data_IF_630875330336
#
_entry.id   IF_630875330336
#
_cell.length_a   1.000
_cell.length_b   1.000
_cell.length_c   1.000
_cell.angle_alpha   90.00
_cell.angle_beta   90.00
_cell.angle_gamma   90.00
#
_symmetry.space_group_name_H-M   'P 1'
#
loop_
_entity.id
_entity.type
_entity.pdbx_description
1 polymer ?
#
# COMPACT_ATOMS: atom_id res chain seq x y z
N UNK A 1 63.17 -7.69 -28.05
CA UNK A 1 62.56 -6.06 -27.68
C UNK A 1 60.92 -6.25 -27.78
N UNK A 2 60.63 -7.77 -27.83
CA UNK A 2 58.94 -7.21 -27.98
C UNK A 2 58.05 -7.83 -26.58
N UNK A 3 59.03 -8.27 -25.54
CA UNK A 3 57.92 -7.99 -23.96
C UNK A 3 57.08 -6.66 -23.53
N UNK A 4 58.36 -5.47 -24.08
CA UNK A 4 57.49 -3.98 -23.28
C UNK A 4 56.67 -3.58 -24.37
N UNK A 5 56.25 -4.32 -25.36
CA UNK A 5 54.37 -3.96 -26.52
C UNK A 5 53.10 -4.52 -25.63
N UNK A 6 53.52 -5.34 -24.89
CA UNK A 6 52.62 -5.94 -24.90
C UNK A 6 51.66 -5.44 -23.51
N UNK A 7 53.06 -5.49 -22.35
CA UNK A 7 52.22 -4.73 -21.04
C UNK A 7 51.86 -2.85 -21.63
N UNK A 8 52.15 -2.42 -22.46
CA UNK A 8 51.83 -1.22 -22.86
C UNK A 8 50.24 -0.85 -23.27
N UNK A 9 50.15 -1.93 -24.33
CA UNK A 9 48.73 -2.38 -24.92
C UNK A 9 47.32 -2.86 -23.54
N UNK A 10 47.77 -3.46 -22.80
CA UNK A 10 47.06 -3.68 -21.66
C UNK A 10 47.06 -2.40 -20.71
N UNK A 11 48.05 -1.83 -20.65
CA UNK A 11 47.68 -0.87 -19.92
C UNK A 11 47.12 0.09 -20.38
N UNK A 12 46.98 0.21 -21.32
CA UNK A 12 46.14 1.59 -21.94
C UNK A 12 44.62 1.24 -22.44
N UNK A 13 44.36 -0.36 -22.68
CA UNK A 13 43.50 -0.67 -22.79
C UNK A 13 42.32 -0.63 -21.21
N UNK A 14 43.20 -0.80 -20.51
CA UNK A 14 42.91 -0.69 -18.65
C UNK A 14 42.17 0.61 -18.32
N UNK A 15 43.03 1.50 -18.35
CA UNK A 15 43.15 3.31 -19.09
C UNK A 15 41.74 3.79 -19.35
N UNK A 16 41.81 2.79 -20.81
CA UNK A 16 40.19 3.13 -21.80
C UNK A 16 39.09 2.57 -21.12
N UNK A 17 38.97 1.29 -20.34
CA UNK A 17 37.74 0.86 -19.55
C UNK A 17 37.55 1.95 -18.57
N UNK A 18 38.81 1.91 -17.56
CA UNK A 18 38.42 3.12 -16.28
C UNK A 18 38.17 4.69 -17.11
N UNK A 19 38.27 5.26 -17.99
CA UNK A 19 38.25 6.29 -18.43
C UNK A 19 36.49 6.24 -18.88
N UNK A 20 36.01 5.35 -19.60
CA UNK A 20 34.55 4.88 -20.11
C UNK A 20 33.89 4.67 -18.86
N UNK A 21 34.29 3.80 -17.82
CA UNK A 21 33.71 3.42 -16.44
C UNK A 21 33.53 4.97 -15.42
N UNK A 22 34.36 5.57 -15.37
CA UNK A 22 34.31 7.21 -14.79
C UNK A 22 33.51 7.75 -15.31
N UNK A 23 33.32 8.27 -17.23
CA UNK A 23 32.51 9.13 -17.98
C UNK A 23 31.18 8.79 -17.79
N UNK A 24 30.70 7.49 -17.47
CA UNK A 24 29.34 6.72 -17.47
C UNK A 24 29.06 6.76 -15.82
N UNK A 25 30.02 6.71 -14.90
CA UNK A 25 29.30 7.40 -13.05
C UNK A 25 29.05 8.74 -13.13
N UNK A 26 29.82 9.67 -13.86
CA UNK A 26 29.36 10.99 -13.79
C UNK A 26 28.22 11.51 -14.78
N UNK A 27 27.72 10.52 -15.79
CA UNK A 27 26.65 11.09 -16.42
C UNK A 27 25.25 10.32 -15.26
N UNK A 28 25.46 9.23 -14.61
CA UNK A 28 24.74 8.52 -14.03
C UNK A 28 24.43 9.66 -13.19
N UNK A 29 25.45 10.62 -11.94
CA UNK A 29 25.33 11.09 -11.02
C UNK A 29 24.46 12.76 -11.60
N UNK A 30 25.22 12.70 -13.12
CA UNK A 30 24.50 14.35 -13.38
C UNK A 30 22.97 14.02 -13.56
N UNK A 31 22.66 12.62 -14.12
CA UNK A 31 21.31 12.42 -14.71
C UNK A 31 20.53 12.45 -12.82
N UNK A 32 20.55 11.92 -11.88
CA UNK A 32 20.62 11.70 -10.85
C UNK A 32 20.26 12.88 -10.10
N UNK A 33 21.56 13.94 -10.14
CA UNK A 33 20.93 15.68 -9.59
C UNK A 33 20.52 16.52 -10.24
N UNK A 34 20.16 16.10 -11.65
CA UNK A 34 19.13 16.53 -12.65
C UNK A 34 17.70 16.34 -12.43
N UNK A 35 17.40 15.46 -11.90
CA UNK A 35 16.33 14.40 -11.69
C UNK A 35 15.91 14.82 -10.49
N UNK A 36 16.83 15.03 -9.38
CA UNK A 36 16.58 15.78 -7.97
C UNK A 36 16.49 16.90 -7.96
N UNK A 37 16.87 18.09 -8.81
CA UNK A 37 16.42 19.28 -9.39
C UNK A 37 15.22 19.46 -9.66
N UNK A 38 15.33 18.72 -10.90
CA UNK A 38 13.73 18.49 -11.83
C UNK A 38 12.71 18.28 -10.64
N UNK A 39 13.00 17.41 -9.82
CA UNK A 39 11.45 16.83 -8.43
C UNK A 39 11.54 17.81 -7.58
N UNK A 40 12.67 19.04 -6.82
CA UNK A 40 12.22 20.19 -6.20
C UNK A 40 12.12 21.04 -7.08
N UNK A 41 12.15 21.81 -8.25
CA UNK A 41 11.92 22.69 -8.94
C UNK A 41 10.07 22.50 -9.40
N UNK A 42 9.52 21.17 -9.74
CA UNK A 42 8.23 20.90 -9.94
C UNK A 42 7.60 20.64 -8.47
N UNK A 43 7.97 20.31 -7.54
CA UNK A 43 7.50 20.74 -5.86
C UNK A 43 7.31 22.43 -5.93
N UNK A 44 8.34 23.21 -6.00
CA UNK A 44 7.96 24.40 -5.44
C UNK A 44 6.94 25.42 -6.88
N UNK A 45 7.36 24.89 -8.09
CA UNK A 45 6.49 24.98 -8.85
C UNK A 45 4.86 24.99 -8.22
N UNK A 46 4.37 24.05 -8.07
CA UNK A 46 2.86 23.50 -7.69
C UNK A 46 2.66 24.44 -6.27
N UNK A 47 3.61 23.65 -5.06
CA UNK A 47 3.05 24.59 -3.98
C UNK A 47 3.71 25.86 -3.70
N UNK A 48 4.57 26.69 -4.14
CA UNK A 48 4.52 27.76 -4.33
C UNK A 48 3.67 28.61 -5.29
N UNK A 49 3.09 28.05 -6.88
CA UNK A 49 2.12 28.55 -7.87
C UNK A 49 0.90 28.30 -6.77
N UNK A 50 0.34 27.15 -6.11
CA UNK A 50 -0.70 27.28 -5.35
C UNK A 50 -0.93 28.27 -4.16
N UNK A 51 -0.04 28.31 -3.49
CA UNK A 51 0.45 29.50 -1.92
C UNK A 51 0.11 31.03 -2.95
N UNK A 52 0.64 31.38 -3.97
CA UNK A 52 0.99 32.61 -5.01
C UNK A 52 -0.52 32.52 -4.98
N UNK A 53 -1.21 31.78 -6.08
CA UNK A 53 -2.46 32.19 -6.73
C UNK A 53 -3.52 32.39 -5.74
N UNK A 54 -3.33 31.06 -4.76
CA UNK A 54 -4.19 31.63 -3.24
C UNK A 54 -3.99 32.76 -2.79
N UNK A 55 -2.89 33.80 -2.37
CA UNK A 55 -2.30 34.71 -1.74
C UNK A 55 -2.99 35.80 -2.45
N UNK A 56 -2.83 35.61 -4.35
CA UNK A 56 -3.41 37.06 -4.95
C UNK A 56 -4.95 36.94 -5.39
N UNK A 57 -5.55 35.91 -4.35
CA UNK A 57 -6.82 35.57 -4.77
C UNK A 57 -7.34 35.32 -6.06
N UNK A 58 -6.32 34.61 -7.21
CA UNK A 58 -6.65 34.20 -8.19
C UNK A 58 -7.82 33.10 -8.39
N UNK A 59 -7.21 32.04 -7.08
CA UNK A 59 -8.26 31.10 -6.32
C UNK A 59 -8.58 31.39 -5.23
N UNK A 60 -9.78 30.82 -4.42
CA UNK A 60 -10.45 31.23 -3.54
C UNK A 60 -10.31 30.22 -2.46
N UNK A 61 -9.15 31.03 -1.17
CA UNK A 61 -8.90 29.99 -0.26
C UNK A 61 -9.29 29.63 0.37
N UNK A 62 -10.91 30.24 0.94
CA UNK A 62 -12.03 29.09 0.92
C UNK A 62 -12.51 28.10 0.91
N UNK A 63 -12.17 27.68 -0.96
CA UNK A 63 -12.51 26.60 -0.80
C UNK A 63 -11.03 25.57 -1.14
N UNK A 64 -10.22 25.97 -1.50
CA UNK A 64 -9.14 25.51 -1.92
C UNK A 64 -7.99 25.54 -1.12
N UNK A 65 -8.56 26.15 0.23
CA UNK A 65 -7.06 26.68 1.00
C UNK A 65 -5.73 26.88 0.38
N UNK A 66 -4.44 27.07 1.49
CA UNK A 66 -3.66 27.56 0.95
C UNK A 66 -2.94 26.53 1.42
N UNK A 67 -1.38 26.33 1.06
CA UNK A 67 0.10 25.51 1.75
C UNK A 67 0.13 26.30 3.15
N UNK A 68 0.44 27.74 3.61
CA UNK A 68 0.70 28.01 4.49
C UNK A 68 -0.92 27.79 5.72
N UNK A 69 -1.85 27.77 5.12
CA UNK A 69 -3.12 27.80 5.89
C UNK A 69 -3.18 26.31 6.27
N UNK A 70 -2.47 25.26 5.91
CA UNK A 70 -2.86 23.71 5.49
C UNK A 70 -1.86 23.54 7.11
N UNK A 71 -0.31 24.21 6.91
CA UNK A 71 0.33 24.14 8.02
C UNK A 71 0.35 24.58 9.52
N UNK A 72 -0.30 25.91 9.31
CA UNK A 72 -1.12 26.68 10.51
C UNK A 72 -1.89 25.50 11.14
N UNK A 73 -3.11 25.07 10.11
CA UNK A 73 -4.11 24.15 10.58
C UNK A 73 -3.71 22.80 11.44
N UNK A 74 -2.27 22.21 10.45
CA UNK A 74 -1.31 21.23 11.23
C UNK A 74 -1.22 21.17 12.73
N UNK A 75 -0.16 22.47 12.82
CA UNK A 75 0.21 22.89 13.76
C UNK A 75 -0.89 23.32 15.01
N UNK A 76 -1.78 24.06 14.62
CA UNK A 76 -2.86 23.89 15.76
C UNK A 76 -3.55 22.62 15.97
N UNK A 77 -3.60 21.99 15.54
CA UNK A 77 -4.11 20.80 15.65
C UNK A 77 -3.14 19.74 16.59
N UNK A 78 -1.61 19.79 16.61
CA UNK A 78 -0.95 19.49 17.22
C UNK A 78 -0.53 20.13 18.73
N UNK A 79 -0.86 21.28 19.19
CA UNK A 79 -0.82 21.64 19.87
C UNK A 79 -1.71 22.00 21.03
N UNK A 80 -2.84 22.17 19.98
CA UNK A 80 -4.50 22.66 20.89
C UNK A 80 -5.27 21.73 20.47
N UNK A 81 -5.33 20.62 19.73
CA UNK A 81 -6.32 19.50 19.24
C UNK A 81 -7.15 19.60 18.53
N UNK A 82 -8.36 19.12 18.51
CA UNK A 82 -8.99 19.24 17.39
C UNK A 82 -10.73 19.09 18.16
N UNK A 83 -11.59 19.33 17.80
CA UNK A 83 -12.88 19.60 18.47
C UNK A 83 -13.23 17.98 19.05
N UNK A 84 -12.57 17.10 18.52
CA UNK A 84 -12.77 15.46 19.25
C UNK A 84 -11.52 15.13 20.66
N UNK A 85 -11.03 16.09 20.66
CA UNK A 85 -9.82 15.83 21.30
C UNK A 85 -8.29 15.77 20.57
N UNK A 86 -7.43 15.60 21.09
CA UNK A 86 -5.68 15.76 20.87
C UNK A 86 -5.89 14.77 19.31
N UNK A 87 -5.31 15.43 18.26
CA UNK A 87 -4.65 14.74 16.78
C UNK A 87 -4.35 13.67 17.41
N UNK A 88 -3.92 13.30 18.10
CA UNK A 88 -2.86 11.80 18.06
C UNK A 88 -3.75 10.58 18.52
N UNK A 89 -4.57 11.15 19.34
CA UNK A 89 -5.53 9.89 19.33
C UNK A 89 -6.12 9.94 17.97
N UNK A 90 -6.69 10.76 17.41
CA UNK A 90 -7.57 10.70 16.04
C UNK A 90 -6.80 9.54 15.21
N UNK A 91 -5.34 10.05 14.71
CA UNK A 91 -4.21 9.35 14.44
C UNK A 91 -4.70 7.84 14.72
N UNK A 92 -3.88 8.03 16.12
CA UNK A 92 -4.77 5.86 16.83
C UNK A 92 -5.26 5.48 16.70
N UNK A 93 -6.50 6.07 16.64
CA UNK A 93 -7.81 5.27 16.75
C UNK A 93 -8.36 5.29 14.80
N UNK A 94 -7.62 5.54 14.01
CA UNK A 94 -7.64 5.29 12.31
C UNK A 94 -6.61 4.19 12.72
N UNK A 95 -5.46 3.98 13.17
CA UNK A 95 -4.25 2.76 12.67
C UNK A 95 -5.15 1.52 13.60
N UNK A 96 -5.42 1.65 14.88
CA UNK A 96 -5.68 0.52 15.56
C UNK A 96 -7.16 0.21 14.78
N UNK A 97 -7.95 0.39 14.09
CA UNK A 97 -9.20 0.27 13.38
C UNK A 97 -8.85 -0.25 11.73
N UNK A 98 -8.08 0.22 10.89
CA UNK A 98 -7.24 -0.42 10.30
C UNK A 98 -6.49 -1.58 9.83
N UNK A 99 -5.96 -1.20 11.16
CA UNK A 99 -4.95 -2.85 11.97
C UNK A 99 -5.84 -4.36 11.93
N UNK A 100 -7.36 -3.89 13.08
CA UNK A 100 -7.57 -5.19 13.10
C UNK A 100 -8.51 -5.07 12.12
N UNK A 101 -9.31 -4.25 11.30
CA UNK A 101 -9.42 -4.79 9.62
C UNK A 101 -8.50 -5.31 8.84
N UNK A 102 -7.65 -5.33 8.80
CA UNK A 102 -6.60 -5.17 7.91
C UNK A 102 -6.14 -7.08 8.58
N UNK A 103 -5.93 -7.22 9.37
CA UNK A 103 -5.74 -9.11 9.99
C UNK A 103 -7.07 -9.76 9.89
N UNK A 104 -7.89 -9.01 10.41
CA UNK A 104 -9.35 -9.57 10.44
C UNK A 104 -9.67 -10.18 8.60
N UNK A 105 -9.70 -9.30 8.12
CA UNK A 105 -9.69 -9.54 6.35
C UNK A 105 -8.95 -10.15 5.88
N UNK A 106 -7.26 -10.35 6.21
CA UNK A 106 -6.17 -11.18 5.61
C UNK A 106 -6.73 -12.45 6.04
N UNK A 107 -6.52 -12.78 7.02
CA UNK A 107 -7.34 -14.20 8.11
C UNK A 107 -8.64 -14.59 7.48
N UNK A 108 -9.41 -14.06 7.07
CA UNK A 108 -10.92 -14.16 6.47
C UNK A 108 -10.36 -14.83 5.05
N UNK A 109 -9.76 -13.81 4.30
CA UNK A 109 -9.69 -13.98 3.06
C UNK A 109 -9.00 -14.94 2.30
N UNK A 110 -7.57 -15.25 3.51
CA UNK A 110 -6.69 -16.15 2.99
C UNK A 110 -7.19 -17.48 3.15
N UNK A 111 -8.11 -17.89 4.26
CA UNK A 111 -8.70 -18.95 4.78
C UNK A 111 -10.08 -19.35 3.77
N UNK A 112 -10.77 -18.88 3.11
CA UNK A 112 -11.88 -18.90 2.67
C UNK A 112 -10.98 -19.02 0.93
N UNK A 113 -10.22 -18.28 0.51
CA UNK A 113 -9.53 -18.23 -0.77
C UNK A 113 -9.26 -19.30 -0.76
N UNK A 114 -8.14 -19.70 -0.34
CA UNK A 114 -7.02 -20.94 0.07
C UNK A 114 -8.14 -22.32 -0.35
N UNK A 115 -9.44 -22.30 0.33
CA UNK A 115 -10.16 -23.45 0.89
C UNK A 115 -11.08 -23.09 -0.38
N UNK A 116 -12.09 -22.33 -0.73
CA UNK A 116 -12.52 -22.65 -1.94
C UNK A 116 -11.70 -23.02 -3.61
N UNK A 117 -10.47 -22.38 -3.06
CA UNK A 117 -9.65 -22.38 -4.70
C UNK A 117 -9.32 -23.99 -5.09
N UNK A 118 -9.32 -24.83 -3.54
CA UNK A 118 -8.85 -26.06 -3.10
C UNK A 118 -9.85 -27.52 -3.31
N UNK A 119 -11.30 -26.65 -3.46
CA UNK A 119 -12.37 -27.11 -3.33
C UNK A 119 -13.43 -26.87 -4.16
N UNK A 120 -13.63 -27.31 -5.69
CA UNK A 120 -14.24 -26.64 -6.92
C UNK A 120 -15.90 -26.76 -6.50
N UNK A 121 -16.34 -27.47 -6.01
CA UNK A 121 -17.87 -27.30 -5.77
C UNK A 121 -17.94 -26.58 -4.71
N UNK A 122 -17.44 -26.06 -3.76
CA UNK A 122 -17.69 -25.31 -2.54
C UNK A 122 -17.73 -23.86 -3.46
N UNK A 123 -16.58 -23.62 -4.39
CA UNK A 123 -16.41 -22.47 -5.06
C UNK A 123 -17.50 -22.18 -6.50
N UNK A 124 -18.18 -23.10 -6.70
CA UNK A 124 -19.34 -22.95 -7.80
C UNK A 124 -20.50 -22.62 -7.07
N UNK A 125 -20.86 -23.47 -5.66
CA UNK A 125 -21.61 -23.40 -4.74
C UNK A 125 -22.14 -21.77 -4.24
N UNK A 126 -20.57 -20.98 -3.64
CA UNK A 126 -20.84 -19.99 -3.29
C UNK A 126 -20.52 -18.75 -3.82
N UNK A 127 -19.63 -19.35 -5.43
CA UNK A 127 -18.87 -18.34 -6.18
C UNK A 127 -20.08 -16.95 -6.75
N UNK A 128 -21.62 -17.68 -6.91
CA UNK A 128 -22.36 -16.64 -7.64
C UNK A 128 -22.72 -15.16 -6.39
N UNK A 129 -22.56 -15.89 -5.00
CA UNK A 129 -23.10 -15.12 -4.01
C UNK A 129 -21.80 -13.97 -3.54
N UNK A 130 -20.48 -14.41 -3.73
CA UNK A 130 -19.10 -13.95 -2.82
C UNK A 130 -19.26 -12.85 -4.58
N UNK A 131 -19.54 -12.63 -5.70
CA UNK A 131 -19.54 -12.20 -6.43
C UNK A 131 -20.94 -10.90 -6.21
N UNK A 132 -21.71 -10.91 -5.97
CA UNK A 132 -23.28 -10.51 -5.30
C UNK A 132 -22.53 -9.53 -4.43
N UNK A 133 -22.13 -9.97 -3.34
CA UNK A 133 -21.30 -9.03 -2.05
C UNK A 133 -20.36 -7.98 -2.66
N UNK A 134 -19.43 -8.21 -3.20
CA UNK A 134 -18.36 -7.75 -3.90
C UNK A 134 -18.99 -6.54 -5.11
N UNK A 135 -19.71 -6.91 -5.37
CA UNK A 135 -20.59 -6.02 -6.82
C UNK A 135 -21.03 -4.87 -5.64
N UNK A 136 -21.46 -4.93 -4.41
CA UNK A 136 -21.97 -3.77 -3.46
C UNK A 136 -21.18 -2.83 -3.19
N UNK A 137 -21.52 -1.40 -3.82
CA UNK A 137 -20.98 -0.30 -3.43
C UNK A 137 -20.37 -0.54 -1.94
N UNK A 138 -18.77 -0.02 -1.98
CA UNK A 138 -18.66 -0.38 -0.44
C UNK A 138 -18.69 0.69 0.61
N UNK A 139 -19.20 2.12 0.15
CA UNK A 139 -19.55 3.61 0.95
C UNK A 139 -21.47 2.75 1.36
N UNK A 140 -22.09 2.47 0.87
CA UNK A 140 -23.34 1.71 1.22
C UNK A 140 -23.46 0.77 1.76
N UNK A 141 -22.12 -0.36 1.74
CA UNK A 141 -22.02 -0.86 3.11
C UNK A 141 -22.01 -0.30 4.42
N UNK A 142 -20.75 0.68 4.47
CA UNK A 142 -20.34 1.20 5.80
C UNK A 142 -22.01 1.96 6.02
N UNK A 143 -22.56 2.62 5.55
CA UNK A 143 -23.85 3.20 6.50
C UNK A 143 -24.33 2.57 6.82
N UNK A 144 -24.67 1.12 6.38
CA UNK A 144 -25.60 -0.14 6.48
C UNK A 144 -24.83 -0.46 7.90
N UNK A 145 -23.62 -0.89 8.14
CA UNK A 145 -22.52 -1.40 9.18
C UNK A 145 -22.63 -0.39 10.37
N UNK A 146 -22.75 1.20 9.90
CA UNK A 146 -23.17 2.19 10.95
C UNK A 146 -24.42 1.97 11.93
N UNK A 147 -25.13 1.75 11.20
CA UNK A 147 -26.91 1.58 11.49
C UNK A 147 -26.72 0.36 11.94
N UNK A 148 -26.26 -0.85 11.82
CA UNK A 148 -26.24 -2.21 12.63
C UNK A 148 -25.45 -2.31 13.89
N UNK A 149 -23.88 -1.82 13.92
CA UNK A 149 -22.98 -1.70 14.37
C UNK A 149 -22.95 -1.16 15.38
N UNK A 150 -23.70 0.28 15.07
CA UNK A 150 -23.04 2.09 15.78
C UNK A 150 -22.11 2.76 15.18
N UNK A 151 -22.20 3.73 16.07
CA UNK A 151 -21.01 4.37 15.61
C UNK A 151 -19.40 4.28 16.40
N UNK A 152 -19.38 2.89 17.23
CA UNK A 152 -18.00 2.62 17.76
C UNK A 152 -17.36 1.81 16.77
N UNK A 153 -16.21 1.51 17.26
CA UNK A 153 -15.18 0.67 16.44
C UNK A 153 -15.52 -0.19 15.57
N UNK A 154 -16.29 -1.25 15.79
CA UNK A 154 -17.14 -2.55 15.16
C UNK A 154 -17.30 -2.15 13.64
N UNK A 155 -18.20 -0.98 13.57
CA UNK A 155 -18.64 -0.71 12.56
C UNK A 155 -17.22 -0.22 11.28
N UNK A 156 -16.33 0.34 11.72
CA UNK A 156 -15.42 0.60 10.96
C UNK A 156 -14.28 -0.99 10.89
N UNK A 157 -13.90 -0.89 11.53
CA UNK A 157 -13.25 -2.73 11.61
C UNK A 157 -13.91 -3.76 10.33
N UNK A 158 -15.03 -4.04 10.65
CA UNK A 158 -15.96 -4.69 9.97
C UNK A 158 -15.65 -3.76 8.27
N UNK A 159 -16.06 -2.68 8.28
CA UNK A 159 -16.10 -1.78 6.85
C UNK A 159 -14.55 -2.42 6.46
N UNK A 160 -12.86 -2.39 6.74
CA UNK A 160 -11.81 -2.44 6.74
C UNK A 160 -11.50 -3.82 6.37
N UNK A 161 -12.47 -4.94 6.93
CA UNK A 161 -12.21 -6.08 6.62
C UNK A 161 -12.63 -6.76 5.52
N UNK A 162 -14.21 -6.19 5.43
CA UNK A 162 -14.62 -6.76 4.03
C UNK A 162 -13.81 -5.89 2.89
N UNK A 163 -13.01 -4.47 2.88
CA UNK A 163 -12.32 -4.46 1.48
C UNK A 163 -11.04 -5.61 1.25
N UNK A 164 -10.65 -5.28 2.43
CA UNK A 164 -9.25 -6.37 2.67
C UNK A 164 -9.63 -7.74 2.61
N UNK A 165 -10.41 -8.35 2.81
CA UNK A 165 -11.31 -9.60 2.59
C UNK A 165 -11.37 -10.45 0.96
N UNK A 166 -12.07 -9.00 0.46
CA UNK A 166 -11.89 -9.61 -1.16
C UNK A 166 -10.52 -9.20 -1.97
N UNK A 167 -9.50 -8.68 -1.90
CA UNK A 167 -8.41 -8.06 -2.24
C UNK A 167 -7.89 -9.97 -2.35
N UNK A 168 -7.91 -9.87 -0.75
CA UNK A 168 -6.69 -11.05 -0.20
C UNK A 168 -7.43 -12.45 -0.63
N UNK A 169 -8.91 -12.64 -0.73
CA UNK A 169 -9.41 -13.70 -1.08
C UNK A 169 -9.39 -14.20 -2.37
N UNK A 170 -9.52 -12.99 -3.64
CA UNK A 170 -9.19 -13.34 -4.87
C UNK A 170 -7.81 -14.29 -5.39
N UNK A 171 -7.27 -13.47 -4.45
CA UNK A 171 -5.60 -13.45 -4.84
C UNK A 171 -5.08 -15.29 -4.33
N UNK A 172 -5.38 -15.55 -2.95
CA UNK A 172 -5.61 -16.71 -2.43
C UNK A 172 -6.06 -17.39 -3.28
N UNK A 173 -7.32 -17.64 -4.15
CA UNK A 173 -7.45 -18.55 -4.89
C UNK A 173 -7.11 -18.53 -5.66
N UNK A 174 -6.80 -17.54 -6.86
CA UNK A 174 -6.39 -17.32 -7.93
C UNK A 174 -4.94 -18.43 -7.46
N UNK A 175 -3.91 -18.06 -6.87
CA UNK A 175 -2.87 -18.72 -6.21
C UNK A 175 -2.88 -20.12 -6.04
N UNK A 176 -3.94 -20.09 -5.24
CA UNK A 176 -4.19 -22.02 -5.45
C UNK A 176 -4.83 -22.33 -6.34
N UNK A 177 -4.98 -22.39 -7.60
CA UNK A 177 -5.71 -22.28 -8.58
C UNK A 177 -4.45 -22.26 -9.89
N UNK A 178 -3.65 -21.44 -9.71
CA UNK A 178 -2.38 -20.79 -10.59
C UNK A 178 -1.19 -22.17 -10.79
N UNK A 179 -1.10 -23.15 -9.50
CA UNK A 179 -0.37 -24.25 -9.60
C UNK A 179 -0.51 -25.01 -11.09
N UNK A 180 0.40 -25.78 -11.40
CA UNK A 180 0.55 -26.10 -12.47
C UNK A 180 -0.27 -27.59 -12.24
N UNK A 181 -1.18 -28.77 -13.01
CA UNK A 181 -2.20 -29.48 -12.66
C UNK A 181 -0.74 -30.82 -12.97
N UNK A 182 0.03 -30.61 -13.93
CA UNK A 182 1.30 -31.54 -14.45
C UNK A 182 2.13 -32.00 -12.90
N UNK A 183 2.41 -30.82 -12.21
CA UNK A 183 3.42 -30.56 -11.32
C UNK A 183 3.13 -31.35 -10.27
N UNK A 184 1.55 -31.48 -10.21
CA UNK A 184 0.83 -31.77 -9.04
C UNK A 184 0.35 -33.41 -9.46
N UNK A 185 0.49 -33.37 -10.41
CA UNK A 185 0.44 -34.93 -10.85
C UNK A 185 1.54 -36.01 -10.76
N UNK A 186 2.81 -35.04 -11.22
CA UNK A 186 4.03 -35.71 -10.93
C UNK A 186 4.57 -36.14 -9.28
N UNK A 187 4.04 -35.24 -8.60
CA UNK A 187 4.19 -35.26 -7.06
C UNK A 187 3.35 -36.48 -6.93
N UNK A 188 1.84 -36.75 -7.08
CA UNK A 188 1.21 -37.49 -6.94
C UNK A 188 1.79 -39.04 -7.44
N UNK A 189 2.08 -39.16 -8.77
CA UNK A 189 3.13 -39.85 -9.18
C UNK A 189 4.12 -40.75 -8.07
N UNK A 190 5.15 -39.72 -7.53
CA UNK A 190 5.86 -40.01 -6.36
C UNK A 190 5.30 -40.65 -5.23
N UNK A 191 4.09 -40.97 -5.03
CA UNK A 191 3.41 -41.22 -3.85
C UNK A 191 2.81 -40.00 -2.81
N UNK A 192 3.07 -38.64 -3.25
CA UNK A 192 2.69 -37.71 -1.98
C UNK A 192 1.05 -38.13 -1.88
N UNK A 193 0.91 -38.18 -0.59
CA UNK A 193 -1.31 -37.61 -0.87
C UNK A 193 -0.72 -36.46 -1.01
N UNK A 194 -2.95 -36.78 -0.90
CA UNK A 194 -3.44 -34.82 -1.62
C UNK A 194 -3.11 -33.90 0.08
N UNK A 195 -2.99 -34.36 1.23
CA UNK A 195 -2.08 -33.07 2.29
C UNK A 195 -1.19 -32.89 1.87
N UNK A 196 0.15 -33.90 1.23
CA UNK A 196 1.55 -33.64 1.35
C UNK A 196 1.56 -32.70 -0.16
N UNK A 197 0.73 -32.65 -1.52
CA UNK A 197 0.43 -31.73 -2.00
C UNK A 197 0.24 -30.55 -1.64
N UNK A 198 -0.75 -30.59 -0.68
CA UNK A 198 -1.24 -29.49 -0.65
C UNK A 198 -0.46 -28.36 0.57
N UNK A 199 0.41 -29.10 1.25
CA UNK A 199 1.18 -28.47 2.37
C UNK A 199 2.65 -28.00 1.79
N UNK A 200 3.20 -28.77 0.53
CA UNK A 200 4.47 -28.78 0.01
C UNK A 200 4.24 -28.34 -1.27
N UNK A 201 3.65 -27.99 -2.14
CA UNK A 201 3.16 -27.11 -3.13
C UNK A 201 2.09 -26.15 -3.42
N UNK A 202 0.78 -26.63 -3.19
CA UNK A 202 -0.29 -25.25 -3.48
C UNK A 202 -0.30 -24.16 -2.37
N UNK A 203 -0.29 -24.42 -0.89
CA UNK A 203 0.53 -23.36 0.59
C UNK A 203 1.54 -22.75 -0.02
N UNK A 204 2.75 -22.84 -0.62
CA UNK A 204 4.17 -22.30 -0.94
C UNK A 204 3.45 -21.05 -1.93
N UNK A 205 2.82 -21.66 -3.11
CA UNK A 205 2.63 -21.38 -4.46
C UNK A 205 1.07 -20.20 -3.95
N UNK A 206 0.52 -20.22 -3.58
CA UNK A 206 -0.57 -19.63 -3.25
C UNK A 206 0.28 -18.13 -2.02
N UNK A 207 1.04 -18.78 -1.29
CA UNK A 207 1.70 -17.72 -0.31
C UNK A 207 2.26 -16.85 -1.22
N UNK A 208 2.86 -16.83 -1.99
CA UNK A 208 3.43 -16.03 -2.97
C UNK A 208 2.55 -14.66 -3.56
N UNK A 209 0.99 -14.94 -3.64
CA UNK A 209 0.14 -14.38 -4.88
C UNK A 209 -0.46 -13.62 -3.32
N UNK A 210 -0.52 -14.46 -2.50
CA UNK A 210 -1.30 -14.04 -0.62
C UNK A 210 -0.42 -12.17 -0.51
N UNK A 211 1.13 -12.83 -0.32
CA UNK A 211 1.97 -12.16 0.53
C UNK A 211 2.03 -10.37 -0.66
N UNK A 212 2.45 -11.44 -2.12
CA UNK A 212 1.84 -9.63 -3.12
C UNK A 212 0.93 -8.68 -2.81
N UNK A 213 -0.48 -9.38 -2.30
CA UNK A 213 -1.79 -8.76 -2.32
C UNK A 213 -1.82 -7.94 -0.82
N UNK A 214 -0.95 -8.09 0.09
CA UNK A 214 -0.40 -7.74 1.38
C UNK A 214 -0.37 -5.70 1.17
N UNK A 215 0.38 -5.76 0.56
CA UNK A 215 0.28 -4.37 -0.19
C UNK A 215 -0.68 -3.53 -0.34
N UNK A 216 -1.36 -3.84 -1.51
CA UNK A 216 -2.99 -3.35 -1.80
C UNK A 216 -3.71 -3.11 -0.51
N UNK A 217 -4.16 -4.69 -0.04
CA UNK A 217 -4.78 -4.94 1.15
C UNK A 217 -4.51 -3.61 2.38
N UNK A 218 -3.39 -3.48 2.77
CA UNK A 218 -3.51 -2.49 3.90
C UNK A 218 -3.22 -0.90 3.42
N UNK A 219 -3.67 -0.46 1.98
CA UNK A 219 -3.95 0.36 1.58
C UNK A 219 -5.26 0.59 1.76
N UNK A 220 -6.12 -0.50 1.40
CA UNK A 220 -7.64 -0.95 1.54
C UNK A 220 -8.13 -0.92 3.02
N UNK A 221 -6.99 -1.62 3.81
CA UNK A 221 -7.87 -1.13 5.17
C UNK A 221 -7.21 -0.14 6.00
N UNK A 222 -6.97 0.66 5.51
CA UNK A 222 -6.95 2.42 6.00
C UNK A 222 -7.79 2.92 5.09
N UNK A 223 -8.26 2.90 3.64
CA UNK A 223 -9.33 3.42 3.02
C UNK A 223 -10.76 3.34 3.80
N UNK A 224 -10.78 1.80 3.83
CA UNK A 224 -11.91 1.18 4.95
C UNK A 224 -12.43 1.86 6.13
N UNK A 225 -11.23 2.38 7.11
CA UNK A 225 -11.43 2.87 8.30
C UNK A 225 -12.31 4.08 8.01
N UNK A 226 -11.41 4.67 7.28
CA UNK A 226 -11.84 6.49 7.27
C UNK A 226 -12.90 6.32 6.75
N UNK A 227 -13.53 5.58 5.10
CA UNK A 227 -14.43 5.73 5.07
C UNK A 227 -15.60 5.45 6.25
N UNK A 228 -15.60 4.59 7.11
CA UNK A 228 -16.53 4.52 7.90
C UNK A 228 -16.49 4.79 9.22
N UNK A 229 -15.31 5.93 8.88
CA UNK A 229 -15.34 7.13 10.44
C UNK A 229 -15.93 8.24 9.87
N UNK A 230 -15.86 8.42 8.67
CA UNK A 230 -16.60 9.23 7.80
C UNK A 230 -17.77 9.36 7.74
N UNK A 231 -18.71 8.50 7.93
CA UNK A 231 -20.05 7.75 7.32
C UNK A 231 -20.67 7.93 9.02
N UNK A 232 -20.10 7.93 9.88
CA UNK A 232 -20.43 7.95 11.37
C UNK A 232 -19.08 7.10 12.11
N UNK A 233 -18.87 8.49 13.24
CA UNK A 233 -17.94 7.58 14.67
C UNK A 233 -17.75 9.24 15.54
N UNK A 234 -17.23 8.47 16.51
CA UNK A 234 -16.61 9.33 17.68
C UNK A 234 -15.54 10.14 18.02
N UNK A 235 -14.19 8.90 16.98
CA UNK A 235 -13.17 9.56 16.88
C UNK A 235 -12.90 8.64 15.66
N UNK A 236 -11.91 9.40 15.05
CA UNK A 236 -11.15 9.17 13.64
C UNK A 236 -10.71 10.68 13.41
N UNK A 237 -9.73 10.23 12.23
CA UNK A 237 -9.18 11.13 11.21
C UNK A 237 -10.14 11.50 10.11
N UNK A 238 -10.87 10.07 9.90
CA UNK A 238 -12.44 10.02 9.02
C UNK A 238 -13.85 11.38 9.59
N UNK A 239 -13.81 11.48 11.38
CA UNK A 239 -14.01 12.07 11.53
C UNK A 239 -13.74 13.55 11.44
N UNK A 240 -12.40 13.68 11.89
CA UNK A 240 -11.71 14.89 11.08
C UNK A 240 -12.08 15.72 10.23
N UNK A 241 -11.93 14.96 8.95
CA UNK A 241 -12.43 15.09 7.80
C UNK A 241 -13.64 15.35 7.38
N UNK A 242 -14.44 14.87 7.77
CA UNK A 242 -16.39 15.08 7.60
C UNK A 242 -16.59 16.19 8.12
N UNK A 243 -16.19 16.22 9.38
CA UNK A 243 -16.58 17.79 10.10
C UNK A 243 -15.39 19.13 9.49
N UNK A 244 -14.24 18.72 8.78
CA UNK A 244 -13.94 19.98 8.37
C UNK A 244 -14.19 20.34 6.81
N UNK A 245 -15.08 18.89 6.37
CA UNK A 245 -16.21 19.59 5.24
C UNK A 245 -16.76 20.14 5.41
N UNK A 246 -17.95 19.60 6.54
CA UNK A 246 -19.14 20.38 7.40
C UNK A 246 -19.05 21.76 7.59
N UNK A 247 -17.98 22.16 7.97
CA UNK A 247 -17.35 23.44 7.76
C UNK A 247 -17.00 24.22 6.93
N UNK A 248 -16.93 23.67 5.86
CA UNK A 248 -15.98 24.71 4.89
C UNK A 248 -14.66 24.93 5.56
N UNK A 249 -14.09 23.99 6.35
CA UNK A 249 -12.49 24.07 6.64
C UNK A 249 -11.59 23.82 5.50
N UNK A 250 -11.15 23.79 4.58
CA UNK A 250 -10.46 23.47 2.94
C UNK A 250 -9.47 23.42 3.82
N UNK A 251 -8.20 23.95 4.51
CA UNK A 251 -6.97 23.44 5.11
C UNK A 251 -7.19 22.72 6.13
N UNK A 252 -8.33 22.36 6.82
CA UNK A 252 -8.67 20.96 7.54
C UNK A 252 -8.87 20.14 6.74
N UNK A 253 -9.47 19.71 5.97
CA UNK A 253 -9.28 18.60 4.75
C UNK A 253 -8.42 18.43 4.44
N UNK A 254 -7.62 19.09 3.77
CA UNK A 254 -6.08 19.13 3.28
C UNK A 254 -5.91 18.81 4.57
N UNK A 255 -5.33 19.19 5.43
CA UNK A 255 -4.44 18.94 6.73
C UNK A 255 -4.66 17.57 6.83
N UNK A 256 -5.77 16.91 7.37
CA UNK A 256 -5.91 15.74 7.47
C UNK A 256 -5.59 14.47 6.41
N UNK A 257 -5.76 15.10 5.38
CA UNK A 257 -5.25 14.17 3.75
C UNK A 257 -4.05 14.39 4.24
N UNK A 258 -3.55 15.03 4.53
CA UNK A 258 -1.45 15.02 4.98
C UNK A 258 -1.68 13.87 5.61
N UNK A 259 -1.71 14.11 6.73
CA UNK A 259 -1.80 12.92 7.75
C UNK A 259 -2.18 11.54 7.60
N UNK A 260 -3.25 11.60 6.59
CA UNK A 260 -3.53 9.81 6.16
C UNK A 260 -2.08 9.46 5.31
N UNK A 261 -1.81 10.67 4.35
CA UNK A 261 -0.84 10.36 3.53
C UNK A 261 0.61 10.16 4.40
N UNK A 262 0.74 10.40 5.38
CA UNK A 262 1.90 9.93 6.18
C UNK A 262 2.08 8.72 7.10
N UNK A 263 0.33 8.59 7.65
CA UNK A 263 0.01 7.20 8.21
C UNK A 263 0.62 6.28 7.26
N UNK A 264 -0.66 6.45 5.86
CA UNK A 264 -0.61 5.41 4.73
C UNK A 264 0.56 5.11 4.12
N UNK A 265 1.89 6.21 4.02
CA UNK A 265 3.18 6.06 3.70
C UNK A 265 3.94 5.19 4.85
N UNK A 266 3.56 5.49 6.48
CA UNK A 266 4.23 4.75 7.15
C UNK A 266 4.15 3.10 7.41
N UNK A 267 2.94 2.97 7.08
CA UNK A 267 2.15 1.57 7.02
C UNK A 267 3.01 0.43 5.74
N UNK A 268 3.08 1.46 4.65
CA UNK A 268 3.78 0.91 3.48
C UNK A 268 5.19 0.72 3.47
N UNK A 269 5.96 1.57 4.46
CA UNK A 269 7.69 1.26 4.56
C UNK A 269 7.37 0.17 5.82
N UNK A 270 6.76 -0.13 6.69
CA UNK A 270 6.54 -1.34 8.08
C UNK A 270 6.06 -2.52 7.25
N UNK A 271 4.65 -2.32 6.04
CA UNK A 271 4.66 -3.64 5.50
C UNK A 271 6.00 -4.22 4.23
N UNK A 272 6.63 -3.22 3.84
CA UNK A 272 7.72 -3.67 2.69
C UNK A 272 8.76 -4.03 3.56
N UNK A 273 9.26 -4.05 4.88
CA UNK A 273 10.31 -4.50 5.94
C UNK A 273 9.08 -5.95 6.11
N UNK A 274 8.50 -6.13 6.77
CA UNK A 274 7.45 -7.51 7.23
C UNK A 274 7.90 -8.33 5.70
N UNK A 275 7.50 -7.95 4.53
CA UNK A 275 7.46 -8.66 3.64
C UNK A 275 8.90 -9.15 2.90
N UNK A 276 9.74 -8.49 3.30
CA UNK A 276 11.03 -8.80 2.55
C UNK A 276 11.74 -10.07 3.90
N UNK A 277 11.53 -9.69 5.16
CA UNK A 277 10.81 -10.78 6.03
C UNK A 277 10.11 -12.39 5.80
N UNK A 278 9.24 -12.07 5.47
CA UNK A 278 8.27 -13.02 4.90
C UNK A 278 8.65 -13.89 3.33
N UNK A 279 8.99 -13.29 2.31
CA UNK A 279 10.03 -13.90 1.14
C UNK A 279 11.35 -14.46 1.46
N UNK A 280 11.59 -13.73 2.72
CA UNK A 280 13.18 -14.40 2.60
C UNK A 280 13.29 -16.32 2.37
N UNK A 281 12.55 -16.49 2.05
CA UNK A 281 12.84 -17.96 1.56
C UNK A 281 12.77 -18.42 0.14
N UNK A 282 12.40 -16.68 -0.59
CA UNK A 282 12.30 -16.70 -2.03
C UNK A 282 13.72 -16.69 -2.54
N UNK A 283 14.60 -17.35 -3.58
CA UNK A 283 15.59 -17.26 -4.37
C UNK A 283 15.70 -15.58 -4.88
N UNK A 284 16.22 -14.63 -5.13
CA UNK A 284 16.43 -13.46 -5.25
C UNK A 284 16.51 -13.69 -6.82
N UNK A 285 15.06 -13.38 -7.52
CA UNK A 285 14.63 -13.39 -9.02
C UNK A 285 16.25 -12.47 -9.84
N UNK A 286 16.76 -13.13 -10.96
CA UNK A 286 18.01 -12.57 -11.03
C UNK A 286 17.91 -11.42 -11.68
N UNK A 287 16.50 -10.26 -11.60
CA UNK A 287 16.55 -8.60 -11.93
C UNK A 287 17.25 -8.23 -10.67
N UNK A 288 17.73 -8.36 -9.49
CA UNK A 288 18.87 -7.54 -8.69
C UNK A 288 20.11 -8.05 -8.82
N UNK A 289 20.34 -8.53 -9.62
CA UNK A 289 22.05 -8.46 -9.72
C UNK A 289 22.55 -7.79 -10.83
N UNK A 290 21.62 -7.10 -11.69
CA UNK A 290 21.89 -5.99 -12.37
C UNK A 290 21.97 -4.65 -12.07
N UNK A 291 21.45 -4.04 -10.81
CA UNK A 291 21.22 -2.93 -10.58
C UNK A 291 22.66 -3.01 -9.63
N UNK A 292 23.80 -1.79 -10.07
CA UNK A 292 25.35 -1.31 -9.67
C UNK A 292 24.46 -0.10 -8.51
N UNK A 293 24.54 -0.44 -7.39
CA UNK A 293 24.53 -0.01 -6.29
C UNK A 293 23.50 0.21 -5.43
N UNK A 294 22.97 -0.55 -4.60
CA UNK A 294 22.44 -0.24 -2.87
C UNK A 294 23.54 -0.16 -2.28
#
# INVERSE_FOLDING_TARGET
MTSSNSSAKLNSAAGGIDSVAATARRNAQRRKNLVWLGRATLFLLVIGGWQLLSGWGVIDPFFFGSPGGIVARLLDWAHNGTAYGSIWLQIWVTIEESLLGFIAGVTTGVLLGVLLGEIPYLADVVGPFIKIVNALPRIVLGSVLVMWLGLGMPSKVVLAAILVFFVVFFNAFQGVRSVDRNLIANVRILGASRFKVIWHVVFPSAMTWIIASLHVALGFSIIGAIVGEFLGAQQGLGLVIATAQNTFDANGVFGAMLIIGVVALSAEVFMAMLEKRLLSWQPPTGADSNMPGV
#
